data_IF_992958151414
#
_entry.id   IF_992958151414
#
_cell.length_a   1.000
_cell.length_b   1.000
_cell.length_c   1.000
_cell.angle_alpha   90.00
_cell.angle_beta   90.00
_cell.angle_gamma   90.00
#
_symmetry.space_group_name_H-M   'P 1'
#
loop_
_entity.id
_entity.type
_entity.pdbx_description
1 polymer ?
#
# COMPACT_ATOMS: atom_id res chain seq x y z
N UNK A 1 4.40 -3.76 0.78
CA UNK A 1 5.10 -3.04 1.76
C UNK A 1 6.29 -2.82 1.36
N UNK A 2 6.73 -1.78 1.32
CA UNK A 2 7.83 -1.25 0.59
C UNK A 2 8.30 0.26 1.95
N UNK A 3 9.67 0.35 1.76
CA UNK A 3 10.38 1.18 2.87
C UNK A 3 11.46 1.74 1.36
N UNK A 4 11.79 3.30 1.23
CA UNK A 4 12.31 4.15 0.33
C UNK A 4 13.27 4.93 1.14
N UNK A 5 14.66 4.59 0.60
CA UNK A 5 15.25 5.29 1.36
C UNK A 5 15.49 7.04 0.57
N UNK A 6 15.04 7.93 1.30
CA UNK A 6 14.60 9.69 1.01
C UNK A 6 16.17 10.61 0.62
N UNK A 7 16.37 9.71 -0.47
CA UNK A 7 17.15 10.74 -0.98
C UNK A 7 17.28 12.64 -0.64
N UNK A 8 16.26 12.91 -0.42
CA UNK A 8 16.48 14.88 -0.21
C UNK A 8 16.82 14.65 1.06
N UNK A 9 17.22 13.87 1.75
CA UNK A 9 17.72 13.68 3.10
C UNK A 9 19.56 14.09 3.37
N UNK A 10 19.82 13.72 1.94
CA UNK A 10 21.43 13.75 1.35
C UNK A 10 21.83 14.94 1.00
N UNK A 11 22.61 15.65 1.84
CA UNK A 11 22.92 17.14 2.02
C UNK A 11 24.13 17.18 1.95
N UNK A 12 24.97 16.52 2.30
CA UNK A 12 26.50 16.64 2.66
C UNK A 12 26.06 16.74 4.03
N UNK A 13 25.77 16.44 5.05
CA UNK A 13 25.94 16.75 6.46
C UNK A 13 26.58 16.16 7.39
N UNK A 14 27.58 14.82 6.96
CA UNK A 14 28.34 14.53 8.15
C UNK A 14 29.70 15.24 7.90
N UNK A 15 30.23 15.29 8.96
CA UNK A 15 31.10 16.45 9.55
C UNK A 15 32.33 15.27 8.85
N UNK A 16 32.43 14.52 8.53
CA UNK A 16 33.23 13.51 7.69
C UNK A 16 32.96 12.43 6.99
N UNK A 17 33.68 11.83 6.28
CA UNK A 17 33.58 10.42 5.63
C UNK A 17 32.91 9.66 6.57
N UNK A 18 34.23 9.51 7.73
CA UNK A 18 34.12 8.33 8.59
C UNK A 18 33.08 8.38 9.06
N UNK A 19 32.69 9.36 10.20
CA UNK A 19 31.25 9.06 10.71
C UNK A 19 29.93 8.73 9.77
N UNK A 20 30.05 8.77 8.10
CA UNK A 20 28.97 8.61 7.43
C UNK A 20 28.77 7.20 7.04
N UNK A 21 30.41 6.79 7.12
CA UNK A 21 30.89 5.06 6.89
C UNK A 21 30.40 4.20 8.24
N UNK A 22 30.10 5.17 9.27
CA UNK A 22 29.91 4.47 10.77
C UNK A 22 28.48 3.99 10.71
N UNK A 23 27.83 4.99 9.89
CA UNK A 23 26.39 5.05 9.97
C UNK A 23 25.77 4.03 8.87
N UNK A 24 26.29 4.14 7.89
CA UNK A 24 26.16 3.16 7.02
C UNK A 24 26.42 1.54 6.94
N UNK A 25 27.68 1.71 7.93
CA UNK A 25 27.94 0.19 8.93
C UNK A 25 26.67 -0.37 9.53
N UNK A 26 26.24 0.21 9.75
CA UNK A 26 24.85 0.09 10.83
C UNK A 26 23.98 -0.39 10.02
N UNK A 27 23.23 0.56 9.25
CA UNK A 27 22.14 0.34 8.09
C UNK A 27 22.56 -1.18 7.37
N UNK A 28 23.64 -1.39 6.91
CA UNK A 28 24.14 -2.66 5.93
C UNK A 28 23.78 -3.67 7.10
N UNK A 29 25.00 -3.69 8.31
CA UNK A 29 24.27 -4.67 9.20
C UNK A 29 22.97 -4.96 9.44
N UNK A 30 22.03 -4.21 9.54
CA UNK A 30 20.82 -4.06 9.96
C UNK A 30 20.02 -5.07 8.70
N UNK A 31 20.41 -4.57 7.52
CA UNK A 31 19.93 -5.52 6.29
C UNK A 31 20.57 -6.60 6.55
N UNK A 32 21.74 -7.03 6.69
CA UNK A 32 21.83 -8.25 6.79
C UNK A 32 21.15 -9.11 7.67
N UNK A 33 20.71 -8.38 8.88
CA UNK A 33 19.83 -9.14 10.41
C UNK A 33 18.53 -9.28 9.72
N UNK A 34 17.82 -8.47 8.92
CA UNK A 34 16.57 -8.28 8.59
C UNK A 34 16.51 -8.80 7.29
N UNK A 35 15.42 -9.59 6.65
CA UNK A 35 15.19 -9.93 5.49
C UNK A 35 14.83 -9.38 4.48
N UNK A 36 13.48 -8.78 5.29
CA UNK A 36 12.19 -7.83 5.26
C UNK A 36 12.85 -6.72 4.61
N UNK A 37 13.65 -5.47 5.72
CA UNK A 37 14.88 -4.61 5.12
C UNK A 37 15.48 -5.34 4.23
N UNK A 38 16.31 -6.08 4.09
CA UNK A 38 17.18 -6.27 3.15
C UNK A 38 16.29 -6.00 1.23
N UNK A 39 15.14 -7.02 1.59
CA UNK A 39 14.74 -7.19 0.11
C UNK A 39 13.44 -6.13 -0.22
N UNK A 40 13.19 -5.44 0.93
CA UNK A 40 11.97 -3.98 0.26
C UNK A 40 12.52 -2.39 1.13
N UNK A 41 14.20 -2.07 1.59
CA UNK A 41 14.24 -1.01 1.84
C UNK A 41 14.63 -0.50 0.35
N UNK A 42 14.23 -0.17 -1.04
CA UNK A 42 14.22 0.78 -1.97
C UNK A 42 15.01 2.20 -2.21
N UNK A 43 15.97 1.77 -3.34
CA UNK A 43 16.38 3.49 -3.39
C UNK A 43 16.72 3.57 -5.14
N UNK A 44 16.33 5.13 -5.38
CA UNK A 44 17.05 5.06 -6.67
C UNK A 44 18.56 5.13 -6.77
N UNK A 45 18.68 4.62 -8.26
CA UNK A 45 20.14 4.56 -8.70
C UNK A 45 20.71 5.72 -8.47
N UNK A 46 20.04 7.01 -8.31
CA UNK A 46 21.06 8.31 -8.68
C UNK A 46 21.65 7.95 -6.92
N UNK A 47 21.31 7.81 -5.60
CA UNK A 47 21.92 7.25 -4.44
C UNK A 47 23.41 7.72 -4.46
N UNK A 48 24.31 7.01 -5.14
CA UNK A 48 25.30 6.92 -4.82
C UNK A 48 26.03 8.29 -5.44
N UNK A 49 25.59 9.15 -6.11
CA UNK A 49 25.94 10.34 -6.21
C UNK A 49 25.40 11.91 -5.37
N UNK A 50 24.78 11.01 -4.58
CA UNK A 50 24.43 12.20 -3.66
C UNK A 50 25.42 12.34 -2.70
N UNK A 51 25.69 13.98 -1.67
CA UNK A 51 26.25 14.31 -0.97
C UNK A 51 25.99 14.24 0.20
N UNK A 52 27.15 13.40 0.88
CA UNK A 52 27.32 12.70 2.15
C UNK A 52 28.03 13.77 3.52
N UNK A 53 28.76 13.97 3.15
CA UNK A 53 29.85 15.02 3.72
C UNK A 53 30.79 16.03 2.94
N UNK A 54 30.06 17.18 3.17
CA UNK A 54 30.61 18.55 2.13
C UNK A 54 29.71 18.51 1.20
N UNK A 55 31.61 17.71 0.07
CA UNK A 55 31.30 18.31 -1.55
C UNK A 55 31.57 16.56 -1.73
N UNK A 56 31.79 15.04 -0.75
CA UNK A 56 31.74 13.96 -0.98
C UNK A 56 30.54 13.44 -1.33
N UNK A 57 30.65 12.66 -2.64
CA UNK A 57 29.12 12.08 -2.59
C UNK A 57 29.33 10.49 -1.94
N UNK A 58 28.37 10.02 -1.73
CA UNK A 58 28.16 8.78 -0.81
C UNK A 58 29.66 7.63 -1.65
N UNK A 59 29.28 7.99 -2.80
CA UNK A 59 30.40 6.62 -3.68
C UNK A 59 31.81 7.30 -3.29
N UNK A 60 32.10 9.02 -3.56
CA UNK A 60 33.51 9.41 -2.83
C UNK A 60 33.58 8.80 -1.25
N UNK A 61 32.78 8.68 -0.44
CA UNK A 61 33.05 8.57 1.19
C UNK A 61 33.61 7.05 1.04
N UNK A 62 32.55 5.89 0.67
CA UNK A 62 32.90 4.54 0.49
C UNK A 62 34.46 3.86 -0.15
N UNK A 63 35.12 4.76 -0.93
CA UNK A 63 36.17 4.63 -1.82
C UNK A 63 36.58 5.10 -0.61
N UNK A 64 36.87 6.13 -0.17
CA UNK A 64 37.62 7.04 0.66
C UNK A 64 38.17 5.92 1.99
N UNK A 65 37.36 5.73 2.50
CA UNK A 65 37.23 4.80 3.41
C UNK A 65 38.57 3.25 2.86
N UNK A 66 39.10 3.12 2.09
CA UNK A 66 40.10 2.24 1.24
C UNK A 66 39.73 0.90 1.78
N UNK A 67 38.98 0.28 2.70
CA UNK A 67 38.06 -0.80 2.70
C UNK A 67 37.74 -1.81 1.97
N UNK A 68 38.20 -2.19 1.07
CA UNK A 68 37.75 -3.22 0.14
C UNK A 68 36.84 -4.17 -0.21
N UNK A 69 36.27 -5.03 1.23
CA UNK A 69 35.28 -5.22 1.04
C UNK A 69 33.70 -4.48 1.76
N UNK A 70 33.91 -3.62 2.12
CA UNK A 70 33.14 -2.80 2.28
C UNK A 70 32.87 -2.53 1.00
N UNK A 71 33.41 -1.76 0.46
CA UNK A 71 33.82 -1.11 -0.50
C UNK A 71 33.16 -1.81 -1.92
N UNK A 72 33.30 -3.16 -2.12
CA UNK A 72 32.57 -4.53 -2.44
C UNK A 72 31.25 -4.35 -2.73
N UNK A 73 31.38 -4.57 -1.37
CA UNK A 73 29.43 -5.21 -0.38
C UNK A 73 28.66 -3.56 -0.93
N UNK A 74 28.97 -2.55 -0.79
CA UNK A 74 27.84 -1.16 -1.11
C UNK A 74 28.03 -1.20 -2.54
N UNK A 75 28.68 -1.47 -3.26
CA UNK A 75 28.98 -0.81 -4.81
C UNK A 75 28.05 -2.10 -5.07
N UNK A 76 28.48 -3.33 -4.90
CA UNK A 76 27.41 -4.42 -5.05
C UNK A 76 25.61 -4.39 -5.16
N UNK A 77 25.81 -3.89 -4.06
CA UNK A 77 24.15 -3.00 -3.37
C UNK A 77 23.99 -2.37 -4.12
N UNK A 78 24.59 -0.93 -4.15
CA UNK A 78 23.99 0.23 -4.59
C UNK A 78 23.79 0.07 -6.59
N UNK A 79 24.58 -0.43 -7.20
CA UNK A 79 24.82 -1.13 -7.95
C UNK A 79 24.10 -2.02 -8.93
N UNK A 80 24.17 -3.25 -8.49
CA UNK A 80 23.53 -4.22 -8.88
C UNK A 80 22.53 -5.18 -8.47
N UNK A 81 22.69 -5.01 -7.27
CA UNK A 81 21.63 -6.19 -7.07
C UNK A 81 20.19 -4.83 -6.36
N UNK A 82 20.52 -4.09 -5.90
CA UNK A 82 19.31 -2.83 -5.14
C UNK A 82 18.97 -3.68 -3.86
N UNK A 83 17.53 -3.51 -3.58
CA UNK A 83 16.12 -3.21 -4.86
C UNK A 83 16.36 -1.66 -4.72
N UNK A 84 16.09 -1.58 -6.27
CA UNK A 84 15.85 -0.49 -6.71
C UNK A 84 14.74 -0.12 -7.31
N UNK A 85 14.19 0.83 -7.09
CA UNK A 85 12.49 1.77 -7.90
C UNK A 85 12.29 1.19 -8.68
N UNK A 86 13.57 1.23 -10.00
CA UNK A 86 13.18 0.60 -11.48
C UNK A 86 12.53 -0.61 -11.47
N UNK A 87 12.46 -1.52 -10.66
CA UNK A 87 12.11 -2.45 -10.40
C UNK A 87 10.64 -2.73 -9.96
N UNK A 88 10.04 -1.66 -9.76
CA UNK A 88 8.93 -1.74 -8.96
C UNK A 88 8.06 -0.49 -9.45
N UNK A 89 8.53 0.38 -10.46
CA UNK A 89 7.62 1.43 -10.73
C UNK A 89 6.61 1.24 -11.67
N UNK A 90 5.47 1.57 -11.14
CA UNK A 90 4.35 1.43 -11.79
C UNK A 90 3.79 2.95 -12.61
N UNK A 91 3.22 3.01 -13.58
CA UNK A 91 3.08 4.25 -14.75
C UNK A 91 1.56 4.84 -13.46
N UNK A 92 1.72 5.84 -13.36
CA UNK A 92 0.51 6.74 -12.88
C UNK A 92 0.16 8.63 -13.69
N UNK A 93 -1.14 8.26 -13.52
CA UNK A 93 -1.89 10.36 -14.27
C UNK A 93 -0.41 11.16 -13.29
N UNK A 94 0.01 12.07 -14.05
CA UNK A 94 0.25 13.31 -13.34
C UNK A 94 1.49 12.68 -12.32
N UNK A 95 2.57 12.69 -12.82
CA UNK A 95 3.93 12.11 -12.33
C UNK A 95 4.84 12.85 -11.78
N UNK A 96 4.21 14.00 -11.50
CA UNK A 96 5.06 15.19 -10.52
C UNK A 96 5.16 15.28 -9.50
N UNK A 97 6.06 15.13 -8.96
CA UNK A 97 6.39 15.23 -7.36
C UNK A 97 7.39 16.16 -6.63
N UNK A 98 7.05 16.56 -5.79
CA UNK A 98 7.67 17.22 -4.90
C UNK A 98 7.96 16.84 -3.27
N UNK A 99 8.80 16.99 -2.60
CA UNK A 99 9.44 17.26 -1.03
C UNK A 99 10.12 18.50 -1.11
N UNK A 100 9.85 19.48 0.08
CA UNK A 100 10.17 20.47 0.40
C UNK A 100 10.79 21.44 -0.51
N UNK A 101 10.10 21.67 -1.70
CA UNK A 101 10.00 21.78 -2.91
C UNK A 101 11.54 21.84 -4.09
N UNK A 102 11.52 20.51 -3.66
CA UNK A 102 12.90 19.61 -4.56
C UNK A 102 12.16 18.29 -5.55
N UNK A 103 12.06 18.36 -6.45
CA UNK A 103 11.52 17.69 -7.25
C UNK A 103 12.13 16.01 -6.95
N UNK A 104 10.84 15.40 -6.88
CA UNK A 104 11.58 14.11 -6.10
C UNK A 104 10.79 12.84 -7.32
N UNK A 105 10.39 13.41 -8.27
CA UNK A 105 9.58 12.43 -9.46
C UNK A 105 10.52 10.69 -9.73
N UNK A 106 11.75 11.25 -9.99
CA UNK A 106 12.66 9.87 -10.01
C UNK A 106 13.65 9.18 -8.77
N UNK A 107 12.89 9.83 -7.68
CA UNK A 107 13.80 9.74 -6.30
C UNK A 107 12.57 8.45 -5.43
N UNK A 108 13.45 7.74 -4.81
CA UNK A 108 12.27 7.10 -3.98
C UNK A 108 11.39 7.33 -3.38
N UNK A 109 11.61 8.67 -3.17
CA UNK A 109 10.67 9.33 -2.49
C UNK A 109 9.67 9.88 -3.50
N UNK A 110 9.40 10.25 -4.64
CA UNK A 110 8.21 9.62 -5.77
C UNK A 110 7.75 8.61 -5.54
N UNK A 111 8.50 7.46 -5.91
CA UNK A 111 8.14 6.32 -6.01
C UNK A 111 7.03 5.65 -4.56
N UNK A 112 7.55 6.45 -3.20
CA UNK A 112 7.03 6.06 -2.38
C UNK A 112 5.17 6.62 -2.34
N UNK A 113 5.09 8.02 -3.17
CA UNK A 113 3.54 8.26 -3.45
C UNK A 113 3.08 7.28 -4.43
N UNK A 114 3.84 6.77 -5.25
CA UNK A 114 3.09 6.39 -6.56
C UNK A 114 2.37 5.12 -5.58
N UNK A 115 3.27 4.20 -4.59
CA UNK A 115 2.89 3.19 -4.02
C UNK A 115 1.53 3.33 -3.29
N UNK A 116 1.49 4.55 -2.53
CA UNK A 116 0.78 5.26 -1.29
C UNK A 116 -0.87 4.90 -2.66
N UNK A 117 -0.47 5.71 -3.60
CA UNK A 117 -1.76 5.90 -4.60
C UNK A 117 -2.34 4.68 -5.11
N UNK A 118 -1.67 4.00 -5.45
CA UNK A 118 -1.89 2.57 -5.57
C UNK A 118 -2.54 1.52 -4.50
N UNK A 119 -2.28 2.63 -2.68
CA UNK A 119 -3.16 1.77 -1.68
C UNK A 119 -1.99 0.74 -1.16
N UNK A 120 -0.73 0.53 -1.56
CA UNK A 120 -0.16 0.19 -0.68
C UNK A 120 0.88 0.97 0.38
N UNK A 121 1.05 -0.25 1.44
CA UNK A 121 1.80 0.49 2.17
C UNK A 121 3.35 1.03 1.91
N UNK A 122 3.83 2.50 2.18
CA UNK A 122 4.87 2.83 1.59
C UNK A 122 5.42 3.93 2.91
N UNK A 123 6.74 3.90 3.69
CA UNK A 123 7.08 4.60 4.35
C UNK A 123 9.04 4.84 3.99
N UNK A 124 9.62 6.12 4.09
CA UNK A 124 10.46 6.45 4.07
C UNK A 124 11.16 6.16 5.17
N UNK A 125 12.88 6.03 4.65
CA UNK A 125 13.81 6.41 5.97
C UNK A 125 14.45 7.77 5.30
N UNK A 126 14.98 8.43 6.32
CA UNK A 126 15.30 10.04 5.88
C UNK A 126 16.82 9.50 7.08
N UNK A 127 18.00 10.48 6.52
CA UNK A 127 19.31 10.39 7.65
C UNK A 127 18.52 12.19 7.78
N UNK A 128 19.06 12.67 9.39
CA UNK A 128 18.91 13.54 9.95
C UNK A 128 19.75 14.57 8.75
N UNK A 129 19.59 15.55 8.85
CA UNK A 129 20.41 16.88 8.05
C UNK A 129 19.96 18.15 8.67
N UNK A 130 20.47 19.06 8.28
CA UNK A 130 20.20 20.82 9.01
C UNK A 130 19.42 21.48 8.06
N UNK A 131 19.41 20.95 6.90
CA UNK A 131 18.73 21.86 5.78
C UNK A 131 16.82 21.06 5.89
N UNK A 132 16.23 20.50 6.25
CA UNK A 132 15.12 19.92 6.38
C UNK A 132 14.96 19.43 7.31
N UNK A 133 13.67 19.53 8.27
CA UNK A 133 13.43 18.68 9.26
C UNK A 133 12.78 17.13 8.40
N UNK A 134 13.68 16.58 8.78
CA UNK A 134 13.71 14.87 8.55
C UNK A 134 13.04 14.34 9.91
N UNK A 135 12.32 14.77 11.34
CA UNK A 135 12.10 14.40 12.36
C UNK A 135 10.77 14.16 12.49
N UNK A 136 10.11 14.84 11.26
CA UNK A 136 8.55 14.54 11.14
C UNK A 136 8.19 13.16 10.79
N UNK A 137 7.09 12.83 10.67
CA UNK A 137 6.28 11.95 10.52
C UNK A 137 4.34 12.42 10.76
N UNK A 138 3.95 12.09 9.57
CA UNK A 138 3.91 11.57 8.27
C UNK A 138 5.17 12.81 7.49
N UNK A 139 5.94 12.72 6.65
CA UNK A 139 5.73 13.75 5.29
C UNK A 139 5.06 14.17 4.55
N UNK A 140 4.74 15.53 4.43
CA UNK A 140 3.68 15.66 3.26
C UNK A 140 4.51 15.56 1.83
N UNK A 141 4.04 14.84 0.43
CA UNK A 141 4.86 15.07 -0.55
C UNK A 141 3.50 15.62 -1.46
N UNK A 142 4.08 16.55 -2.36
CA UNK A 142 3.38 17.23 -3.23
C UNK A 142 2.99 16.58 -4.56
N UNK A 143 1.80 16.41 -5.55
CA UNK A 143 2.12 16.06 -6.59
C UNK A 143 1.33 17.08 -7.09
N UNK A 144 1.61 17.35 -8.45
CA UNK A 144 1.37 18.45 -8.69
C UNK A 144 0.76 17.85 -10.85
N UNK A 145 -0.31 18.54 -10.86
CA UNK A 145 -1.20 18.25 -11.93
C UNK A 145 -0.88 19.39 -13.19
N UNK A 146 -1.53 19.10 -14.51
CA UNK A 146 -0.86 19.59 -15.69
C UNK A 146 -1.57 21.18 -15.19
N UNK A 147 -2.53 21.20 -14.50
CA UNK A 147 -3.56 22.69 -14.53
C UNK A 147 -2.96 22.79 -12.85
N UNK A 148 -1.51 22.51 -12.02
CA UNK A 148 -0.93 23.68 -10.74
C UNK A 148 -1.44 23.29 -10.00
N UNK A 149 -2.48 22.10 -10.03
CA UNK A 149 -3.12 22.24 -8.54
C UNK A 149 -2.51 20.90 -7.89
N UNK A 150 -2.45 20.91 -6.62
CA UNK A 150 -1.27 20.35 -5.65
C UNK A 150 -2.46 19.20 -5.29
N UNK A 151 -1.85 17.47 -5.08
CA UNK A 151 -2.29 16.98 -4.55
C UNK A 151 -1.61 16.55 -3.00
N UNK A 152 -2.17 16.17 -2.47
CA UNK A 152 -0.92 16.15 -0.47
C UNK A 152 -1.13 14.73 -0.78
N UNK A 153 -0.04 13.88 -0.55
CA UNK A 153 0.80 12.35 0.06
C UNK A 153 1.35 12.52 1.68
N UNK A 154 0.50 12.40 2.50
CA UNK A 154 1.19 11.48 4.15
C UNK A 154 1.50 10.34 3.50
N UNK A 155 3.35 10.66 3.69
CA UNK A 155 3.88 9.19 3.97
C UNK A 155 4.62 9.05 5.12
N UNK A 156 4.86 7.71 6.26
CA UNK A 156 5.55 7.81 6.72
C UNK A 156 6.76 7.58 6.91
N UNK A 157 7.58 8.46 8.32
CA UNK A 157 9.01 8.79 7.95
C UNK A 157 9.93 8.32 8.90
N UNK A 158 10.75 7.51 9.16
CA UNK A 158 12.03 7.12 9.97
C UNK A 158 12.99 7.63 9.63
N UNK A 159 13.64 8.09 11.23
CA UNK A 159 14.90 8.54 10.79
C UNK A 159 16.13 7.98 11.93
N UNK A 160 15.19 7.24 12.88
CA UNK A 160 15.57 6.08 13.54
C UNK A 160 15.95 4.32 13.19
N UNK A 161 16.69 3.69 12.80
CA UNK A 161 16.96 2.90 12.81
C UNK A 161 16.18 1.86 13.39
N UNK A 162 15.86 1.96 14.63
CA UNK A 162 14.90 1.26 15.68
C UNK A 162 13.82 1.26 15.20
N UNK A 163 13.54 2.15 15.37
CA UNK A 163 11.85 2.72 14.61
C UNK A 163 11.32 2.27 12.99
N UNK A 164 12.45 2.02 12.42
CA UNK A 164 12.56 1.69 11.27
C UNK A 164 11.90 -0.02 11.32
N UNK A 165 12.77 -0.27 11.83
CA UNK A 165 12.52 -1.90 12.49
C UNK A 165 11.50 -2.52 12.74
N UNK A 166 10.58 -1.34 13.93
CA UNK A 166 9.49 -1.40 14.73
C UNK A 166 8.30 -1.28 13.43
N UNK A 167 8.56 -0.20 12.67
CA UNK A 167 7.58 -0.37 11.43
C UNK A 167 7.77 -1.83 10.76
N UNK A 168 8.59 -2.31 10.22
CA UNK A 168 8.82 -3.58 9.47
C UNK A 168 8.18 -4.63 10.55
N UNK A 169 8.04 -4.56 11.76
CA UNK A 169 7.40 -5.48 12.64
C UNK A 169 6.14 -5.62 12.73
N UNK A 170 5.43 -4.34 12.75
CA UNK A 170 4.17 -3.96 12.95
C UNK A 170 3.49 -3.98 11.53
N UNK A 171 3.87 -3.80 10.36
CA UNK A 171 3.56 -4.17 9.78
C UNK A 171 3.33 -5.76 9.77
N UNK A 172 1.94 -5.97 9.87
CA UNK A 172 1.28 -7.26 9.40
C UNK A 172 1.69 -8.49 8.26
N UNK A 173 2.59 -9.67 8.43
CA UNK A 173 2.71 -10.63 6.96
C UNK A 173 1.60 -10.04 5.96
N UNK A 174 1.91 -9.98 4.60
CA UNK A 174 0.94 -10.19 3.64
C UNK A 174 0.22 -11.58 3.90
N UNK A 175 -0.87 -11.85 3.90
CA UNK A 175 -1.17 -13.43 3.06
C UNK A 175 -1.01 -13.98 1.94
N UNK A 176 -0.03 -14.95 2.08
CA UNK A 176 0.30 -15.93 1.22
C UNK A 176 -0.79 -17.41 0.87
N UNK A 177 -1.80 -17.35 1.12
CA UNK A 177 -2.78 -18.10 1.14
C UNK A 177 -4.29 -17.53 1.22
N UNK A 178 -5.05 -17.77 0.69
CA UNK A 178 -6.33 -17.48 0.62
C UNK A 178 -6.88 -17.61 2.45
N UNK A 179 -7.14 -18.72 2.31
CA UNK A 179 -6.85 -18.63 3.80
C UNK A 179 -6.75 -17.61 4.77
N UNK A 180 -5.45 -17.55 4.48
CA UNK A 180 -4.63 -16.24 5.47
C UNK A 180 -5.20 -14.65 4.99
N UNK A 181 -5.58 -14.89 3.62
CA UNK A 181 -6.48 -13.28 3.64
C UNK A 181 -7.73 -13.30 4.55
N UNK A 182 -8.86 -14.47 4.59
CA UNK A 182 -9.60 -14.41 4.69
C UNK A 182 -9.72 -14.16 6.57
N UNK A 183 -9.04 -14.64 7.02
CA UNK A 183 -8.03 -14.90 8.40
C UNK A 183 -8.10 -13.27 8.95
N UNK A 184 -7.36 -12.81 7.88
CA UNK A 184 -6.78 -11.45 8.16
C UNK A 184 -7.96 -10.26 8.17
N UNK A 185 -9.03 -10.77 7.06
CA UNK A 185 -10.32 -9.47 6.88
C UNK A 185 -10.91 -10.23 8.22
N UNK A 186 -11.04 -11.45 8.93
CA UNK A 186 -12.10 -11.45 10.21
C UNK A 186 -11.22 -10.86 11.30
N UNK A 187 -10.16 -10.52 11.57
CA UNK A 187 -9.37 -9.73 12.31
C UNK A 187 -9.45 -8.43 12.57
N UNK A 188 -9.01 -8.03 10.98
CA UNK A 188 -9.01 -6.49 11.01
C UNK A 188 -10.46 -5.66 10.62
N UNK A 189 -11.27 -6.96 10.21
CA UNK A 189 -12.97 -6.02 9.88
C UNK A 189 -13.67 -6.19 10.63
N UNK A 190 -13.95 -6.20 11.98
CA UNK A 190 -15.37 -6.28 12.46
C UNK A 190 -16.69 -6.60 12.14
N UNK A 191 -16.88 -5.19 11.04
CA UNK A 191 -18.38 -5.08 10.64
C UNK A 191 -18.34 -5.51 9.60
N UNK A 192 -17.49 -6.46 8.67
CA UNK A 192 -17.87 -7.58 8.17
C UNK A 192 -18.39 -8.85 8.44
N UNK A 193 -19.05 -9.69 8.04
CA UNK A 193 -19.20 -10.71 8.15
C UNK A 193 -18.99 -11.61 6.97
N UNK A 194 -18.09 -12.58 7.15
CA UNK A 194 -17.72 -13.40 5.80
C UNK A 194 -18.59 -14.85 6.13
N UNK A 195 -18.98 -15.04 4.67
CA UNK A 195 -19.65 -16.31 4.33
C UNK A 195 -18.44 -17.36 4.56
N UNK A 196 -19.18 -18.99 5.15
CA UNK A 196 -17.80 -19.74 5.23
C UNK A 196 -17.61 -20.49 4.06
N UNK A 197 -18.65 -20.24 3.20
CA UNK A 197 -18.32 -20.68 1.58
C UNK A 197 -17.17 -20.24 0.54
N UNK A 198 -16.87 -18.98 1.03
CA UNK A 198 -15.60 -17.78 0.60
C UNK A 198 -14.38 -18.87 0.04
N UNK A 199 -14.21 -19.68 1.18
CA UNK A 199 -13.05 -20.58 1.07
C UNK A 199 -13.34 -21.52 0.10
N UNK A 200 -14.31 -22.15 -0.14
CA UNK A 200 -14.55 -23.25 -0.68
C UNK A 200 -14.60 -22.42 -2.43
N UNK A 201 -15.30 -21.22 -2.43
CA UNK A 201 -15.08 -20.21 -4.20
C UNK A 201 -13.94 -19.79 -4.04
N UNK A 202 -12.85 -19.63 -3.41
CA UNK A 202 -11.35 -19.72 -3.77
C UNK A 202 -10.39 -20.40 -3.98
N UNK A 203 -10.52 -21.88 -3.15
CA UNK A 203 -9.84 -22.66 -3.69
C UNK A 203 -9.54 -23.05 -5.25
N UNK A 204 -10.72 -22.90 -5.94
CA UNK A 204 -10.27 -23.71 -6.92
C UNK A 204 -9.31 -22.73 -7.72
N UNK A 205 -9.01 -21.70 -7.21
CA UNK A 205 -8.08 -20.67 -8.16
C UNK A 205 -6.55 -20.34 -7.39
N UNK A 206 -5.78 -20.53 -8.31
CA UNK A 206 -4.07 -20.40 -7.72
C UNK A 206 -4.44 -18.87 -6.54
N UNK A 207 -3.49 -18.91 -5.66
CA UNK A 207 -3.60 -18.23 -4.92
C UNK A 207 -2.67 -16.88 -5.86
N UNK A 208 -3.14 -15.02 -5.89
CA UNK A 208 -2.42 -14.23 -6.10
C UNK A 208 -2.52 -13.00 -5.34
N UNK A 209 -1.48 -12.64 -5.15
CA UNK A 209 -0.82 -11.29 -4.24
C UNK A 209 -2.17 -10.12 -4.87
N UNK A 210 -1.76 -10.23 -6.14
CA UNK A 210 -2.79 -8.92 -7.07
C UNK A 210 -4.38 -8.81 -6.92
N UNK A 211 -5.00 -10.11 -6.67
CA UNK A 211 -6.07 -10.21 -5.96
C UNK A 211 -6.43 -9.87 -4.81
N UNK A 212 -5.54 -10.62 -4.11
CA UNK A 212 -5.94 -10.65 -2.54
C UNK A 212 -5.49 -8.90 -1.85
N UNK A 213 -4.99 -8.45 -2.53
CA UNK A 213 -4.36 -6.60 -2.08
C UNK A 213 -5.48 -6.11 -2.53
N UNK A 214 -6.48 -6.52 -3.71
CA UNK A 214 -7.65 -5.66 -4.15
C UNK A 214 -8.63 -6.13 -3.46
N UNK A 215 -9.01 -7.38 -2.92
CA UNK A 215 -9.84 -7.97 -2.16
C UNK A 215 -9.50 -6.99 -0.45
N UNK A 216 -8.48 -6.90 0.06
CA UNK A 216 -8.24 -7.01 1.56
C UNK A 216 -8.94 -4.96 1.21
N UNK A 217 -8.47 -4.00 0.29
CA UNK A 217 -8.58 -2.84 -0.13
C UNK A 217 -10.04 -2.79 0.13
N UNK A 218 -10.71 -3.44 -0.75
CA UNK A 218 -12.48 -3.59 -1.14
C UNK A 218 -12.80 -3.87 0.34
N UNK A 219 -12.84 -4.55 1.26
CA UNK A 219 -13.14 -5.25 2.66
C UNK A 219 -12.72 -3.99 3.31
N UNK A 220 -11.40 -3.10 3.50
CA UNK A 220 -11.87 -1.73 4.92
C UNK A 220 -12.13 -0.94 4.23
N UNK A 221 -12.82 -0.94 2.62
CA UNK A 221 -13.85 0.02 2.61
C UNK A 221 -15.13 -0.22 2.87
N UNK A 222 -15.54 -1.20 2.75
CA UNK A 222 -17.04 -2.11 3.10
C UNK A 222 -17.34 -1.91 4.64
N UNK A 223 -15.96 -2.10 5.43
CA UNK A 223 -15.84 -1.99 6.35
C UNK A 223 -15.70 -0.49 7.26
N UNK A 224 -15.35 0.18 6.47
CA UNK A 224 -15.56 1.89 6.63
C UNK A 224 -16.66 2.25 6.35
N UNK A 225 -17.40 1.47 5.35
CA UNK A 225 -18.79 2.02 5.41
C UNK A 225 -20.03 1.84 6.32
N UNK A 226 -19.80 0.50 7.32
CA UNK A 226 -20.46 0.49 7.92
C UNK A 226 -20.12 0.87 8.74
N UNK A 227 -18.59 1.26 9.34
CA UNK A 227 -18.28 2.02 10.72
C UNK A 227 -18.79 3.00 10.92
N UNK A 228 -18.72 4.24 9.72
CA UNK A 228 -19.12 5.62 9.65
C UNK A 228 -20.63 5.87 10.01
N UNK A 229 -21.26 4.63 9.76
CA UNK A 229 -22.30 5.11 9.88
C UNK A 229 -23.09 5.68 11.68
N UNK A 230 -24.09 6.10 11.52
CA UNK A 230 -24.19 6.95 13.16
C UNK A 230 -25.07 5.62 13.89
N UNK A 231 -25.29 5.84 14.86
CA UNK A 231 -26.28 5.17 16.03
C UNK A 231 -27.06 4.85 15.90
N UNK A 232 -27.97 5.19 14.90
CA UNK A 232 -29.29 4.86 14.05
C UNK A 232 -28.75 3.87 13.58
N UNK A 233 -28.01 3.66 12.44
CA UNK A 233 -27.66 3.07 11.51
C UNK A 233 -27.99 4.21 10.02
N UNK A 234 -28.10 5.75 10.37
CA UNK A 234 -28.14 6.11 9.09
C UNK A 234 -26.67 6.53 8.35
N UNK A 235 -26.61 6.90 7.22
CA UNK A 235 -25.68 7.30 6.76
C UNK A 235 -24.84 8.98 7.15
N UNK A 236 -23.66 8.96 7.19
CA UNK A 236 -23.54 9.88 7.91
C UNK A 236 -22.08 10.59 6.37
N UNK A 237 -21.92 12.01 6.49
CA UNK A 237 -20.95 12.53 5.64
C UNK A 237 -19.72 11.66 4.98
N UNK A 238 -19.14 11.09 6.16
CA UNK A 238 -18.05 10.12 5.99
C UNK A 238 -18.58 9.06 5.05
N UNK A 239 -20.06 8.63 5.48
CA UNK A 239 -20.31 7.36 4.63
C UNK A 239 -20.44 8.32 3.06
N UNK A 240 -21.06 9.07 2.78
CA UNK A 240 -21.63 9.72 1.86
C UNK A 240 -19.96 9.96 0.78
N UNK A 241 -18.97 10.01 1.53
CA UNK A 241 -17.59 10.60 0.78
C UNK A 241 -17.40 8.96 0.17
N UNK A 242 -17.22 7.82 0.96
CA UNK A 242 -17.13 7.18 0.41
C UNK A 242 -17.92 6.31 -0.29
N UNK A 243 -19.27 6.50 -0.79
CA UNK A 243 -20.30 6.01 -1.74
C UNK A 243 -19.84 7.19 -2.55
N UNK A 244 -19.62 7.99 -2.87
CA UNK A 244 -19.02 8.98 -4.33
C UNK A 244 -17.62 8.66 -4.56
N UNK A 245 -16.97 8.25 -3.52
CA UNK A 245 -15.79 8.19 -4.22
C UNK A 245 -15.75 6.64 -4.73
N UNK A 246 -16.35 5.57 -4.04
CA UNK A 246 -15.97 4.54 -4.39
C UNK A 246 -17.29 3.57 -5.07
N UNK A 247 -18.60 4.53 -5.47
CA UNK A 247 -19.80 3.75 -5.80
C UNK A 247 -20.45 4.26 -7.18
N UNK A 248 -19.73 5.39 -7.10
CA UNK A 248 -20.09 6.47 -7.93
C UNK A 248 -19.06 6.54 -9.28
N UNK A 249 -19.90 6.68 -9.90
CA UNK A 249 -19.15 7.69 -11.51
C UNK A 249 -18.37 6.69 -12.91
N UNK A 250 -18.24 6.93 -13.86
CA UNK A 250 -17.41 5.96 -14.86
C UNK A 250 -16.66 5.11 -14.05
N UNK A 251 -16.55 3.81 -14.38
CA UNK A 251 -15.43 2.81 -13.80
C UNK A 251 -15.44 2.35 -12.09
N UNK A 252 -16.74 2.94 -11.82
CA UNK A 252 -16.61 2.87 -10.33
C UNK A 252 -15.94 1.25 -9.80
N UNK A 253 -15.08 1.80 -8.64
CA UNK A 253 -14.79 -0.02 -8.16
C UNK A 253 -15.64 -1.17 -7.79
N UNK A 254 -17.04 -0.10 -7.00
CA UNK A 254 -18.04 -0.86 -6.98
C UNK A 254 -19.69 -0.31 -7.67
N UNK A 255 -20.32 -1.53 -7.84
CA UNK A 255 -21.18 -0.98 -8.89
C UNK A 255 -22.33 -1.89 -8.73
N UNK A 256 -23.32 -1.73 -8.71
CA UNK A 256 -24.93 -2.44 -8.55
C UNK A 256 -24.50 -3.34 -9.93
N UNK A 257 -25.41 -4.88 -10.04
CA UNK A 257 -25.50 -5.10 -11.72
C UNK A 257 -26.51 -4.29 -12.35
N UNK A 258 -26.76 -4.88 -13.40
CA UNK A 258 -27.74 -4.21 -14.53
C UNK A 258 -28.82 -4.99 -14.39
N UNK A 259 -30.09 -4.30 -14.89
CA UNK A 259 -31.36 -4.69 -14.08
C UNK A 259 -31.73 -6.08 -15.31
N UNK A 260 -31.10 -6.01 -16.38
CA UNK A 260 -31.12 -7.88 -17.41
C UNK A 260 -30.28 -8.79 -16.46
N UNK A 261 -28.83 -8.82 -16.36
CA UNK A 261 -28.38 -9.65 -15.23
C UNK A 261 -28.81 -9.79 -14.02
N UNK A 262 -29.51 -8.45 -13.19
CA UNK A 262 -30.59 -8.96 -12.05
C UNK A 262 -31.27 -10.28 -12.12
N UNK A 263 -31.91 -10.02 -13.28
CA UNK A 263 -33.00 -10.81 -13.65
C UNK A 263 -32.74 -11.94 -14.11
N UNK A 264 -31.63 -12.19 -14.81
CA UNK A 264 -31.09 -13.73 -15.60
C UNK A 264 -30.02 -14.47 -14.93
N UNK A 265 -29.55 -13.57 -13.99
CA UNK A 265 -28.74 -14.42 -12.92
C UNK A 265 -29.07 -14.28 -11.42
N UNK A 266 -30.48 -14.02 -11.63
CA UNK A 266 -31.03 -13.92 -9.94
C UNK A 266 -30.44 -15.18 -9.01
N UNK A 267 -30.66 -16.26 -9.01
CA UNK A 267 -30.68 -17.58 -8.51
C UNK A 267 -29.00 -17.48 -7.61
N UNK A 268 -27.95 -17.39 -9.46
CA UNK A 268 -26.62 -17.05 -8.76
C UNK A 268 -25.97 -16.11 -7.94
N UNK A 269 -26.72 -14.89 -7.75
CA UNK A 269 -26.34 -13.57 -6.58
C UNK A 269 -27.45 -13.97 -5.90
N UNK A 270 -27.88 -14.94 -5.15
CA UNK A 270 -28.99 -14.83 -4.05
C UNK A 270 -27.79 -16.11 -3.70
N UNK A 271 -27.53 -16.01 -1.99
CA UNK A 271 -26.45 -16.50 -1.18
C UNK A 271 -27.08 -17.04 0.31
N UNK A 272 -26.68 -17.89 1.04
CA UNK A 272 -26.72 -17.97 2.45
C UNK A 272 -26.17 -16.70 3.16
N UNK A 273 -26.94 -16.57 3.94
CA UNK A 273 -27.20 -14.93 5.14
C UNK A 273 -26.10 -15.41 5.95
N UNK A 274 -24.45 -14.64 5.98
CA UNK A 274 -23.21 -15.88 6.86
C UNK A 274 -24.07 -15.46 8.10
N UNK A 275 -24.72 -14.58 8.67
CA UNK A 275 -25.31 -14.05 10.20
C UNK A 275 -26.63 -14.98 10.44
N UNK A 276 -27.03 -15.58 9.80
CA UNK A 276 -28.44 -16.70 9.90
C UNK A 276 -28.30 -17.48 8.82
N UNK A 277 -28.13 -18.74 8.18
CA UNK A 277 -27.71 -19.83 7.27
C UNK A 277 -29.28 -19.92 6.87
N UNK A 278 -29.83 -19.99 7.51
CA UNK A 278 -31.17 -20.45 7.39
C UNK A 278 -31.58 -19.09 6.35
N UNK A 279 -31.41 -18.15 5.89
CA UNK A 279 -31.90 -16.84 5.17
C UNK A 279 -31.10 -17.14 3.96
N UNK A 280 -31.45 -16.30 3.21
CA UNK A 280 -30.95 -16.14 1.85
C UNK A 280 -30.85 -14.40 1.56
N UNK A 281 -30.01 -14.17 0.47
CA UNK A 281 -29.90 -12.38 0.91
C UNK A 281 -29.05 -13.00 -0.40
N UNK A 282 -30.18 -11.40 -1.24
CA UNK A 282 -29.48 -10.83 -3.01
C UNK A 282 -28.59 -9.95 -2.69
N UNK A 283 -27.60 -10.62 -3.07
CA UNK A 283 -25.95 -9.47 -3.22
C UNK A 283 -25.96 -9.09 -4.79
N UNK A 284 -26.58 -8.32 -5.57
CA UNK A 284 -26.90 -7.64 -6.87
C UNK A 284 -25.08 -6.40 -6.69
N UNK A 285 -25.30 -5.94 -5.69
CA UNK A 285 -23.98 -5.23 -5.60
C UNK A 285 -22.67 -6.00 -5.45
N UNK A 286 -21.37 -5.60 -6.34
CA UNK A 286 -20.69 -6.14 -6.56
C UNK A 286 -18.87 -5.18 -6.78
N UNK A 287 -17.99 -5.44 -5.61
CA UNK A 287 -17.07 -4.91 -6.40
C UNK A 287 -16.42 -5.15 -7.45
N UNK A 288 -15.30 -4.75 -8.04
CA UNK A 288 -14.90 -5.24 -10.03
C UNK A 288 -13.46 -5.55 -9.24
N UNK A 289 -12.82 -6.37 -9.62
CA UNK A 289 -11.54 -6.81 -9.98
C UNK A 289 -10.73 -7.10 -11.15
N UNK A 290 -10.49 -6.47 -11.96
CA UNK A 290 -10.01 -6.48 -13.42
C UNK A 290 -9.09 -7.91 -13.53
N UNK A 291 -8.18 -7.91 -12.92
CA UNK A 291 -7.15 -9.41 -12.86
C UNK A 291 -8.19 -10.16 -12.69
N UNK A 292 -8.37 -11.16 -13.67
CA UNK A 292 -9.13 -12.65 -13.94
C UNK A 292 -10.75 -12.42 -14.14
N UNK A 293 -10.97 -10.99 -14.21
CA UNK A 293 -12.47 -10.84 -13.36
C UNK A 293 -13.09 -11.31 -12.37
N UNK A 294 -12.55 -11.20 -10.97
CA UNK A 294 -12.55 -11.05 -10.18
C UNK A 294 -13.87 -9.99 -9.54
N UNK A 295 -14.62 -10.72 -8.52
CA UNK A 295 -16.35 -10.00 -8.26
C UNK A 295 -16.28 -10.29 -6.58
N UNK A 296 -16.20 -9.23 -6.15
CA UNK A 296 -16.63 -9.88 -4.54
C UNK A 296 -18.06 -9.35 -4.09
N UNK A 297 -19.46 -10.20 -4.06
CA UNK A 297 -20.51 -9.54 -3.89
C UNK A 297 -20.81 -9.51 -2.33
N UNK A 298 -21.88 -8.37 -1.75
CA UNK A 298 -22.29 -8.65 -0.31
C UNK A 298 -23.70 -7.83 -0.44
N UNK A 299 -23.97 -7.84 0.45
CA UNK A 299 -25.01 -7.14 1.16
C UNK A 299 -24.85 -5.72 0.79
N UNK A 300 -25.90 -5.35 0.27
CA UNK A 300 -25.89 -3.78 0.14
C UNK A 300 -27.50 -3.05 -0.81
N UNK A 301 -27.86 -2.30 -0.93
CA UNK A 301 -27.63 -1.39 0.80
C UNK A 301 -27.91 -1.92 1.97
N UNK A 302 -27.67 -1.43 2.92
CA UNK A 302 -27.37 -1.86 4.46
C UNK A 302 -28.82 -1.77 4.98
N UNK A 303 -29.73 -2.33 5.63
CA UNK A 303 -30.49 -1.96 6.55
C UNK A 303 -29.83 -1.02 8.00
N UNK A 304 -30.77 -0.17 8.26
CA UNK A 304 -30.50 0.68 9.21
C UNK A 304 -29.85 -0.19 10.88
N UNK A 305 -30.97 -1.29 10.81
CA UNK A 305 -30.57 -2.00 12.11
C UNK A 305 -29.34 -3.03 11.95
N UNK A 306 -28.83 -3.11 10.92
CA UNK A 306 -27.45 -3.79 10.37
C UNK A 306 -26.74 -3.07 10.49
N UNK A 307 -25.83 -3.72 11.99
CA UNK A 307 -24.26 -3.24 11.97
C UNK A 307 -23.00 -4.41 11.68
N UNK A 308 -23.63 -5.14 10.58
CA UNK A 308 -22.43 -6.18 10.17
C UNK A 308 -22.92 -6.04 8.53
N UNK A 309 -21.86 -5.98 7.90
CA UNK A 309 -22.51 -6.20 5.77
C UNK A 309 -22.06 -7.71 5.79
N UNK A 310 -22.91 -8.30 5.20
CA UNK A 310 -22.92 -9.90 4.57
C UNK A 310 -21.81 -9.85 3.11
N UNK A 311 -20.95 -10.72 3.44
CA UNK A 311 -19.91 -10.66 2.32
C UNK A 311 -19.92 -12.44 2.05
N UNK A 312 -20.86 -11.98 0.70
CA UNK A 312 -21.59 -14.01 0.21
C UNK A 312 -20.26 -14.42 -0.42
N UNK A 313 -19.62 -13.68 -1.68
CA UNK A 313 -19.05 -14.34 -2.42
C UNK A 313 -17.56 -13.66 -2.55
N UNK A 314 -16.51 -14.30 -3.23
CA UNK A 314 -15.57 -14.35 -3.68
C UNK A 314 -14.94 -15.25 -5.29
N UNK A 315 -14.80 -14.84 -6.17
CA UNK A 315 -14.90 -15.40 -7.15
C UNK A 315 -14.57 -14.59 -8.72
N UNK A 316 -14.64 -15.49 -9.73
CA UNK A 316 -14.52 -14.81 -10.66
C UNK A 316 -15.79 -14.40 -11.51
N UNK A 317 -16.80 -13.37 -12.13
CA UNK A 317 -17.69 -13.11 -12.56
C UNK A 317 -18.60 -13.88 -12.81
N UNK A 318 -19.69 -13.94 -11.89
CA UNK A 318 -21.07 -14.93 -12.10
C UNK A 318 -21.78 -15.00 -13.60
N UNK A 319 -21.42 -14.03 -14.08
CA UNK A 319 -22.07 -13.84 -15.31
C UNK A 319 -21.37 -14.14 -16.26
N UNK A 320 -20.56 -14.73 -16.35
CA UNK A 320 -19.60 -15.44 -17.18
C UNK A 320 -19.23 -17.09 -17.09
N UNK A 321 -19.97 -17.23 -16.42
CA UNK A 321 -19.70 -19.12 -16.10
C UNK A 321 -20.77 -19.41 -17.19
#
# INVERSE_FOLDING_TARGET
MAWFINEVSFTGQYETCSAFIEHLKLLLKLRQSNSRINSSLYCSRHLPNLKVSGDYTFRDAVNAEGNKDLTRQVLGWLDKKGPFIDAIREQIDNDDFELFDTVVTDYAVGEAARQKIHGNYAALYSLETPVFDMSLTPLVINQIDENLQVLTHEIDNYWLLDELVKSVEEQRVAPRTWREMLDLITESCSSLCLSEELEEQLIPHPFSHVICKHILFCMHILNRVVDSRDTNGEYTEETHQLLEQYFLGDGAMITDESAQNKASHKKNMTFKDPRDTEKEIFCSWHAKISYRYFRVHFEFPLESTKKQMAICYMGPKITKR
#
